data_IF_724773674640
#
_entry.id   IF_724773674640
#
_cell.length_a   1.000
_cell.length_b   1.000
_cell.length_c   1.000
_cell.angle_alpha   90.00
_cell.angle_beta   90.00
_cell.angle_gamma   90.00
#
_symmetry.space_group_name_H-M   'P 1'
#
loop_
_entity.id
_entity.type
_entity.pdbx_description
1 polymer ?
#
# COMPACT_ATOMS: atom_id res chain seq x y z
N UNK A 1 8.63 -23.22 -10.76
CA UNK A 1 7.58 -23.17 -9.71
C UNK A 1 7.20 -21.29 -8.68
N UNK A 2 6.11 -21.72 -8.69
CA UNK A 2 6.05 -19.92 -8.13
C UNK A 2 5.56 -20.07 -6.83
N UNK A 3 5.42 -19.02 -5.62
CA UNK A 3 5.81 -19.60 -3.97
C UNK A 3 4.89 -18.05 -3.98
N UNK A 4 3.39 -18.69 -3.57
CA UNK A 4 3.14 -17.88 -2.51
C UNK A 4 3.42 -16.63 -1.44
N UNK A 5 3.88 -16.11 -1.36
CA UNK A 5 4.92 -14.99 -0.39
C UNK A 5 3.66 -14.83 0.96
N UNK A 6 2.89 -13.82 0.31
CA UNK A 6 1.48 -13.59 1.23
C UNK A 6 0.00 -13.50 0.26
N UNK A 7 -0.40 -13.05 1.07
CA UNK A 7 -2.27 -13.06 0.38
C UNK A 7 -2.64 -11.84 0.74
N UNK A 8 -3.09 -10.76 0.18
CA UNK A 8 -3.81 -9.18 0.44
C UNK A 8 -5.25 -8.78 0.59
N UNK A 9 -5.31 -7.98 1.30
CA UNK A 9 -7.23 -7.54 0.80
C UNK A 9 -6.96 -6.05 1.38
N UNK A 10 -7.63 -5.10 0.52
CA UNK A 10 -7.82 -3.96 0.37
C UNK A 10 -8.84 -3.36 0.89
N UNK A 11 -8.82 -2.74 2.24
CA UNK A 11 -9.96 -2.05 2.99
C UNK A 11 -10.01 -0.53 2.64
N UNK A 12 -11.28 0.29 2.60
CA UNK A 12 -11.22 2.04 2.20
C UNK A 12 -12.82 1.90 3.35
N UNK A 13 -12.54 3.22 3.97
CA UNK A 13 -13.34 3.83 4.97
C UNK A 13 -14.78 4.16 4.06
N UNK A 14 -15.75 3.38 3.88
CA UNK A 14 -16.57 3.61 3.05
C UNK A 14 -17.47 5.21 3.21
N UNK A 15 -17.72 5.93 4.06
CA UNK A 15 -18.16 7.17 4.11
C UNK A 15 -17.45 8.19 3.68
N UNK A 16 -16.26 7.97 3.89
CA UNK A 16 -14.56 8.94 2.77
C UNK A 16 -14.79 8.93 2.03
N UNK A 17 -14.89 7.44 1.14
CA UNK A 17 -14.74 6.95 -0.26
C UNK A 17 -16.12 7.64 -0.99
N UNK A 18 -17.35 7.62 -0.53
CA UNK A 18 -18.62 7.85 -1.04
C UNK A 18 -18.17 9.68 -0.86
N UNK A 19 -17.89 10.23 0.28
CA UNK A 19 -17.61 11.90 0.30
C UNK A 19 -16.83 12.40 -0.57
N UNK A 20 -15.82 11.35 -0.96
CA UNK A 20 -14.74 12.24 -1.80
C UNK A 20 -14.96 11.53 -3.37
N UNK A 21 -15.86 10.65 -3.67
CA UNK A 21 -15.24 9.94 -5.14
C UNK A 21 -16.93 9.74 -5.34
N UNK A 22 -18.35 9.73 -4.77
CA UNK A 22 -19.58 9.35 -4.44
C UNK A 22 -19.90 10.38 -5.46
N UNK A 23 -20.24 11.80 -5.76
CA UNK A 23 -20.62 12.34 -6.69
C UNK A 23 -20.54 11.91 -8.38
N UNK A 24 -18.82 11.57 -7.84
CA UNK A 24 -18.36 11.39 -9.58
C UNK A 24 -18.35 10.28 -10.11
N UNK A 25 -19.16 9.37 -9.26
CA UNK A 25 -18.91 7.43 -9.98
C UNK A 25 -20.25 7.23 -9.71
N UNK A 26 -21.39 7.97 -8.70
CA UNK A 26 -22.23 7.19 -8.37
C UNK A 26 -23.31 6.68 -9.39
N UNK A 27 -23.40 6.99 -10.53
CA UNK A 27 -24.07 6.89 -11.98
C UNK A 27 -24.06 5.53 -12.69
N UNK A 28 -22.41 5.35 -12.37
CA UNK A 28 -21.51 4.26 -13.02
C UNK A 28 -21.77 2.57 -12.65
N UNK A 29 -21.94 1.57 -12.94
CA UNK A 29 -22.38 0.35 -13.06
C UNK A 29 -21.17 0.15 -12.60
N UNK A 30 -20.87 -1.18 -11.59
CA UNK A 30 -19.77 -1.61 -10.94
C UNK A 30 -19.07 -2.07 -11.93
N UNK A 31 -19.06 -3.08 -12.89
CA UNK A 31 -18.39 -3.26 -13.88
C UNK A 31 -17.49 -2.53 -14.78
N UNK A 32 -18.26 -0.92 -15.02
CA UNK A 32 -17.91 -0.17 -15.53
C UNK A 32 -16.43 0.21 -14.90
N UNK A 33 -16.83 0.61 -13.51
CA UNK A 33 -15.69 1.21 -12.31
C UNK A 33 -14.43 -0.15 -12.13
N UNK A 34 -14.72 -1.01 -12.33
CA UNK A 34 -13.75 -2.10 -12.37
C UNK A 34 -12.34 -2.12 -13.50
N UNK A 35 -13.28 -1.42 -14.47
CA UNK A 35 -12.09 -1.39 -15.60
C UNK A 35 -11.44 0.42 -16.11
N UNK A 36 -11.94 1.16 -14.73
CA UNK A 36 -12.09 2.68 -15.10
C UNK A 36 -10.69 2.95 -14.47
N UNK A 37 -9.59 3.17 -15.52
CA UNK A 37 -8.43 4.14 -14.59
C UNK A 37 -8.74 5.23 -14.12
N UNK A 38 -9.34 5.72 -14.75
CA UNK A 38 -9.32 7.31 -13.80
C UNK A 38 -10.02 7.40 -12.21
N UNK A 39 -11.01 6.38 -12.29
CA UNK A 39 -11.58 5.73 -10.52
C UNK A 39 -10.57 5.35 -10.00
N UNK A 40 -9.30 4.79 -10.51
CA UNK A 40 -7.91 4.03 -9.24
C UNK A 40 -7.24 5.42 -8.98
N UNK A 41 -7.21 6.07 -10.44
CA UNK A 41 -6.09 7.39 -9.88
C UNK A 41 -6.63 8.07 -9.17
N UNK A 42 -8.20 8.67 -9.29
CA UNK A 42 -8.85 9.36 -8.04
C UNK A 42 -8.65 8.91 -7.32
N UNK A 43 -9.06 7.33 -6.30
CA UNK A 43 -8.64 6.80 -5.50
C UNK A 43 -7.22 6.61 -4.62
N UNK A 44 -6.49 6.60 -5.61
CA UNK A 44 -4.94 6.86 -5.10
C UNK A 44 -4.32 8.13 -5.06
N UNK A 45 -5.38 9.25 -5.78
CA UNK A 45 -4.67 11.06 -5.17
C UNK A 45 -5.78 11.38 -4.41
N UNK A 46 -7.01 10.50 -3.74
CA UNK A 46 -7.81 10.87 -2.60
C UNK A 46 -6.72 11.03 -1.36
N UNK A 47 -7.58 11.55 -0.62
CA UNK A 47 -6.88 11.72 1.13
C UNK A 47 -8.11 11.25 1.79
N UNK A 48 -7.79 9.82 2.37
CA UNK A 48 -8.62 9.15 2.94
C UNK A 48 -8.47 7.68 3.40
N UNK A 49 -9.22 6.95 4.52
CA UNK A 49 -8.10 6.23 5.16
C UNK A 49 -8.11 4.50 4.23
N UNK A 50 -6.94 4.16 3.74
CA UNK A 50 -6.94 3.17 2.99
C UNK A 50 -5.94 2.09 3.58
N UNK A 51 -6.90 0.79 4.06
CA UNK A 51 -5.78 -0.26 4.25
C UNK A 51 -5.38 -1.70 3.49
N UNK A 52 -4.23 -1.76 3.21
CA UNK A 52 -3.56 -3.03 2.32
C UNK A 52 -3.27 -3.84 3.64
N UNK A 53 -4.04 -5.19 4.12
CA UNK A 53 -3.57 -6.25 5.20
C UNK A 53 -3.18 -7.05 4.07
N UNK A 54 -1.57 -7.59 4.58
CA UNK A 54 -0.99 -8.53 4.20
C UNK A 54 -1.19 -9.80 5.02
N UNK A 55 -1.17 -11.31 4.52
CA UNK A 55 -1.21 -12.59 5.68
C UNK A 55 -0.35 -12.56 4.96
N UNK A 56 0.83 -13.48 5.69
CA UNK A 56 2.07 -14.69 5.17
C UNK A 56 1.93 -15.71 5.19
N UNK A 57 2.21 -15.81 3.48
CA UNK A 57 1.42 -17.28 3.52
C UNK A 57 2.91 -17.84 3.75
N UNK A 58 4.15 -18.04 3.43
CA UNK A 58 5.03 -18.32 2.94
C UNK A 58 6.20 -18.01 4.58
N UNK A 59 6.48 -19.18 5.35
CA UNK A 59 6.95 -18.54 6.54
C UNK A 59 8.23 -18.86 6.90
N UNK A 60 9.00 -18.73 5.65
CA UNK A 60 10.37 -18.94 5.70
C UNK A 60 10.78 -17.49 5.14
N UNK A 61 10.19 -16.51 5.36
CA UNK A 61 10.41 -15.24 4.56
C UNK A 61 11.52 -14.23 6.13
N UNK A 62 13.19 -14.13 5.26
CA UNK A 62 13.95 -13.13 5.73
C UNK A 62 13.16 -11.99 5.85
N UNK A 63 13.06 -10.83 6.85
CA UNK A 63 12.59 -9.83 6.84
C UNK A 63 13.35 -8.67 6.17
N UNK A 64 14.48 -8.81 5.67
CA UNK A 64 15.50 -8.60 4.81
C UNK A 64 15.22 -8.09 3.13
N UNK A 65 14.42 -9.63 2.72
CA UNK A 65 14.21 -10.04 1.74
C UNK A 65 12.92 -9.38 1.51
N UNK A 66 11.78 -9.04 1.97
CA UNK A 66 10.90 -7.93 2.55
C UNK A 66 11.38 -6.75 2.10
N UNK A 67 11.88 -6.34 2.90
CA UNK A 67 12.43 -4.90 2.87
C UNK A 67 13.26 -4.44 1.22
N UNK A 68 14.29 -5.92 0.77
CA UNK A 68 14.50 -5.13 -0.61
C UNK A 68 13.19 -5.35 -0.98
N UNK A 69 12.37 -6.32 -1.24
CA UNK A 69 11.16 -6.23 -2.38
C UNK A 69 10.50 -4.99 -2.27
N UNK A 70 10.20 -4.45 -1.02
CA UNK A 70 9.90 -3.22 -0.85
C UNK A 70 10.15 -1.58 -1.74
N UNK A 71 11.61 -2.10 -1.28
CA UNK A 71 12.25 -0.91 -1.72
C UNK A 71 12.43 -1.05 -3.37
N UNK A 72 12.45 -2.04 -3.89
CA UNK A 72 12.56 -2.36 -5.49
C UNK A 72 11.33 -2.11 -6.11
N UNK A 73 9.90 -1.88 -5.50
CA UNK A 73 8.68 -2.13 -6.04
C UNK A 73 8.20 -0.41 -5.74
N UNK A 74 7.79 -0.50 -4.38
CA UNK A 74 7.95 1.60 -4.05
C UNK A 74 8.57 2.41 -4.70
N UNK A 75 10.44 2.11 -4.64
CA UNK A 75 11.24 2.81 -5.32
C UNK A 75 10.88 3.06 -6.82
N UNK A 76 10.13 1.94 -7.44
CA UNK A 76 10.03 2.10 -9.24
C UNK A 76 8.69 2.98 -9.28
N UNK A 77 7.70 2.67 -8.14
CA UNK A 77 6.25 4.17 -7.77
C UNK A 77 6.75 5.12 -7.65
N UNK A 78 8.19 5.53 -6.28
CA UNK A 78 8.01 7.01 -6.72
C UNK A 78 8.77 7.53 -7.81
N UNK A 79 9.72 6.90 -8.64
CA UNK A 79 9.89 7.44 -9.80
C UNK A 79 8.83 7.67 -10.56
N UNK A 80 8.26 6.40 -11.10
CA UNK A 80 7.53 7.26 -11.79
C UNK A 80 6.11 8.54 -11.34
N UNK A 81 6.11 8.60 -10.54
CA UNK A 81 4.97 9.58 -9.87
C UNK A 81 6.00 10.92 -9.62
N UNK A 82 6.94 11.29 -9.33
CA UNK A 82 8.09 11.80 -9.17
C UNK A 82 9.35 12.06 -10.08
N UNK A 83 8.87 11.44 -11.14
CA UNK A 83 10.44 11.90 -12.68
C UNK A 83 11.30 11.51 -11.89
N UNK A 84 11.84 11.15 -10.61
CA UNK A 84 12.99 10.82 -9.73
C UNK A 84 13.18 9.71 -8.85
N UNK A 85 14.33 9.16 -8.35
CA UNK A 85 14.42 8.39 -7.23
C UNK A 85 14.32 9.19 -5.96
N UNK A 86 13.50 8.71 -5.23
CA UNK A 86 13.97 9.58 -3.52
C UNK A 86 14.30 8.46 -2.36
N UNK A 87 15.80 8.25 -2.27
CA UNK A 87 16.06 7.30 -1.45
C UNK A 87 15.90 7.76 -0.11
N UNK A 88 16.12 9.13 0.75
CA UNK A 88 15.55 9.47 1.96
C UNK A 88 14.03 8.61 2.36
N UNK A 89 13.31 9.44 1.20
CA UNK A 89 11.90 8.84 1.14
C UNK A 89 11.60 7.23 1.53
N UNK A 90 12.18 6.57 0.78
CA UNK A 90 11.96 5.41 0.11
C UNK A 90 12.80 4.48 1.48
N UNK A 91 13.76 5.04 2.36
CA UNK A 91 14.55 4.63 3.89
C UNK A 91 13.94 5.14 4.80
N UNK A 92 12.94 5.99 4.86
CA UNK A 92 12.35 6.75 6.11
C UNK A 92 11.18 5.11 6.07
N UNK A 93 10.76 4.78 5.40
CA UNK A 93 9.65 3.54 5.36
C UNK A 93 10.50 2.07 5.31
N UNK A 94 11.06 1.88 4.74
CA UNK A 94 12.22 0.72 4.87
C UNK A 94 12.72 0.54 6.21
N UNK A 95 13.52 1.39 6.78
CA UNK A 95 13.59 1.32 7.91
C UNK A 95 12.75 0.84 9.33
N UNK A 96 11.91 1.13 9.34
CA UNK A 96 10.88 0.74 9.91
C UNK A 96 11.09 -0.93 9.99
N UNK A 97 11.22 -1.43 9.17
CA UNK A 97 11.15 -3.40 9.09
C UNK A 97 12.98 -3.43 9.77
N UNK A 98 12.98 -3.56 11.23
CA UNK A 98 14.83 -3.68 11.82
C UNK A 98 14.45 -5.22 11.39
N UNK A 99 15.81 -5.76 11.65
CA UNK A 99 16.46 -6.90 11.44
C UNK A 99 16.04 -8.32 12.60
N UNK A 100 15.37 -7.63 13.40
CA UNK A 100 14.89 -8.91 14.42
C UNK A 100 13.72 -8.77 14.42
N UNK A 101 12.98 -8.52 13.08
CA UNK A 101 11.24 -8.60 12.93
C UNK A 101 10.94 -10.19 12.23
N UNK A 102 10.54 -11.25 12.88
CA UNK A 102 10.09 -12.54 12.34
C UNK A 102 8.92 -12.30 11.78
N UNK A 103 9.16 -13.21 10.68
CA UNK A 103 7.46 -13.43 9.48
C UNK A 103 6.73 -14.75 9.75
N UNK A 104 6.80 -15.25 10.51
CA UNK A 104 6.53 -16.87 10.27
C UNK A 104 4.71 -16.53 9.33
N UNK A 105 4.56 -17.70 9.32
CA UNK A 105 3.07 -18.11 8.36
C UNK A 105 2.08 -17.60 9.28
N UNK A 106 1.30 -16.86 8.88
CA UNK A 106 0.14 -16.54 9.50
C UNK A 106 0.27 -14.96 10.28
N UNK A 107 1.56 -14.16 9.96
CA UNK A 107 1.76 -12.93 10.14
C UNK A 107 1.46 -12.09 9.34
N UNK A 108 0.11 -10.92 10.02
CA UNK A 108 -0.55 -10.22 9.36
C UNK A 108 0.36 -8.23 9.96
N UNK A 109 0.43 -7.87 8.63
CA UNK A 109 0.86 -6.32 8.25
C UNK A 109 -0.30 -5.76 8.07
N UNK A 110 -0.76 -4.86 8.70
CA UNK A 110 -1.44 -3.84 7.53
C UNK A 110 -0.36 -2.33 7.69
N UNK A 111 -0.78 -2.31 6.65
CA UNK A 111 -0.28 -1.12 6.01
C UNK A 111 -1.33 0.06 5.39
N UNK A 112 -1.42 0.83 6.24
CA UNK A 112 -2.49 2.03 6.45
C UNK A 112 -2.01 3.90 5.79
N UNK A 113 -2.69 3.76 4.58
CA UNK A 113 -2.83 5.66 4.88
C UNK A 113 -3.89 6.11 5.90
N UNK A 114 -3.82 6.69 6.46
CA UNK A 114 -4.49 7.83 7.05
C UNK A 114 -4.48 9.42 6.43
N UNK A 115 -5.56 9.87 6.79
CA UNK A 115 -5.89 11.04 6.44
C UNK A 115 -4.52 12.36 6.80
N UNK A 116 -4.43 12.89 5.75
CA UNK A 116 -3.07 14.01 6.36
C UNK A 116 -1.81 13.17 5.63
N UNK A 117 -1.99 12.53 4.43
CA UNK A 117 -0.88 11.02 4.23
C UNK A 117 -0.06 10.13 4.76
N UNK A 118 -0.43 10.01 5.60
CA UNK A 118 0.87 9.48 7.25
C UNK A 118 -0.24 7.45 6.71
N UNK A 119 1.41 7.17 6.36
CA UNK A 119 1.55 5.33 6.29
C UNK A 119 1.91 5.30 7.27
N UNK A 120 1.23 4.39 8.04
CA UNK A 120 1.67 3.74 9.19
C UNK A 120 1.50 1.92 9.16
N UNK A 121 2.72 1.53 9.16
CA UNK A 121 2.81 -0.14 9.58
C UNK A 121 2.70 -0.89 10.73
N UNK A 122 1.71 -1.60 11.03
CA UNK A 122 1.22 -2.42 12.05
C UNK A 122 1.74 -3.76 11.64
N UNK A 123 2.22 -4.70 12.83
CA UNK A 123 2.64 -6.08 12.48
C UNK A 123 1.83 -7.00 13.84
N UNK A 124 0.83 -7.62 13.72
CA UNK A 124 0.13 -7.96 14.32
C UNK A 124 -0.44 -7.22 15.70
N UNK A 125 -1.07 -6.12 14.84
CA UNK A 125 -1.82 -4.71 15.67
C UNK A 125 -1.07 -4.19 16.54
N UNK A 126 0.75 -4.43 16.66
CA UNK A 126 1.56 -3.41 17.06
C UNK A 126 1.90 -2.26 16.02
N UNK A 127 1.87 -1.26 16.08
CA UNK A 127 2.81 -0.32 15.24
C UNK A 127 4.36 -0.34 15.33
N UNK A 128 4.51 -0.31 14.39
CA UNK A 128 6.42 -0.15 14.10
C UNK A 128 6.75 1.59 13.72
N UNK A 129 5.88 2.34 13.27
CA UNK A 129 5.38 3.66 12.58
C UNK A 129 4.91 4.05 11.69
N UNK A 130 5.19 5.10 11.33
CA UNK A 130 4.34 6.07 10.56
C UNK A 130 5.48 6.86 9.58
N UNK A 131 5.25 7.14 8.24
CA UNK A 131 5.53 8.18 7.52
C UNK A 131 4.71 9.15 6.91
N UNK A 132 4.87 10.01 6.98
CA UNK A 132 3.85 11.25 6.45
C UNK A 132 4.86 11.89 4.72
N UNK A 133 4.01 11.49 4.04
CA UNK A 133 4.30 11.47 2.46
C UNK A 133 2.76 10.91 1.41
N UNK A 134 2.31 12.14 0.68
CA UNK A 134 1.72 12.17 -0.07
C UNK A 134 2.19 11.01 -1.22
N UNK A 135 3.47 11.30 -1.60
CA UNK A 135 4.16 10.60 -2.80
C UNK A 135 4.65 9.28 -2.31
N UNK A 136 4.89 8.61 -0.97
CA UNK A 136 4.97 7.41 -0.51
C UNK A 136 3.28 7.03 -0.64
N UNK A 137 2.23 7.70 0.21
CA UNK A 137 0.95 7.05 0.29
C UNK A 137 0.97 6.21 -1.00
N UNK A 138 0.53 7.68 -2.23
CA UNK A 138 0.21 6.93 -3.50
C UNK A 138 1.26 5.59 -4.04
N UNK A 139 2.51 6.08 -4.14
CA UNK A 139 3.42 4.95 -4.71
C UNK A 139 3.07 3.71 -3.39
N UNK A 140 2.85 3.39 -2.36
CA UNK A 140 2.59 2.22 -2.23
C UNK A 140 1.22 1.54 -2.35
N UNK A 141 0.11 2.56 -2.43
CA UNK A 141 -1.21 1.88 -2.89
C UNK A 141 -1.09 1.47 -4.91
N UNK A 142 -0.61 2.51 -4.82
CA UNK A 142 -0.63 1.93 -6.68
C UNK A 142 -0.30 0.66 -7.22
N UNK A 143 0.70 -0.64 -5.55
CA UNK A 143 1.46 -1.39 -5.86
C UNK A 143 -0.06 -2.55 -5.96
N UNK A 144 -1.21 -2.57 -5.46
CA UNK A 144 -2.50 -3.29 -4.63
C UNK A 144 -3.49 -2.89 -5.84
N UNK A 145 -3.88 -1.29 -6.41
CA UNK A 145 -5.08 -1.13 -7.15
C UNK A 145 -4.40 -0.07 -8.33
N UNK A 146 -3.14 0.04 -8.28
CA UNK A 146 -2.77 1.10 -9.89
C UNK A 146 -3.00 -0.04 -10.79
N UNK A 147 -2.22 0.57 -12.03
CA UNK A 147 -2.22 -0.03 -13.22
C UNK A 147 -1.49 -1.20 -13.50
N UNK A 148 -0.61 -1.76 -12.80
CA UNK A 148 -0.07 -2.98 -12.57
C UNK A 148 0.17 -3.59 -10.86
N UNK A 149 -1.08 -3.58 -10.66
CA UNK A 149 -0.97 -4.30 -9.24
C UNK A 149 -0.83 -5.68 -9.06
N UNK A 150 -0.15 -5.96 -8.28
CA UNK A 150 0.08 -7.54 -7.57
C UNK A 150 -0.45 -8.57 -7.97
#
# INVERSE_FOLDING_TARGET
>A
KSITVYSFGVYADETSLKDKLGSKYTQQLAGNLQENKSFYDDILASDFNLTVRLVIVYGRIKIGSVRSAFEDSIGSRIKKFSGSDNRPLLHSFTSLFKDDIKLPQGTIIDITRHHGHVLTTKINDMELGSVQSPLLCRSFMDLYIGEDPF
#
